data_IF_712809913367
#
_entry.id   IF_712809913367
#
_cell.length_a   1.000
_cell.length_b   1.000
_cell.length_c   1.000
_cell.angle_alpha   90.00
_cell.angle_beta   90.00
_cell.angle_gamma   90.00
#
_symmetry.space_group_name_H-M   'P 1'
#
loop_
_entity.id
_entity.type
_entity.pdbx_description
1 polymer ?
#
# COMPACT_ATOMS: atom_id res chain seq x y z
N UNK A 1 -14.79 -4.92 -12.46
CA UNK A 1 -15.55 -5.70 -11.14
C UNK A 1 -14.14 -5.58 -9.79
N UNK A 2 -13.26 -6.16 -10.20
CA UNK A 2 -12.26 -5.89 -9.70
C UNK A 2 -11.52 -4.96 -8.70
N UNK A 3 -11.63 -3.78 -9.46
CA UNK A 3 -11.15 -2.65 -9.09
C UNK A 3 -12.04 -2.18 -8.02
N UNK A 4 -12.85 -2.49 -7.81
CA UNK A 4 -14.65 -1.66 -6.73
C UNK A 4 -13.52 -2.71 -5.54
N UNK A 5 -13.74 -4.09 -6.09
CA UNK A 5 -13.28 -4.99 -4.34
C UNK A 5 -11.99 -4.46 -3.71
N UNK A 6 -10.76 -4.50 -4.91
CA UNK A 6 -9.76 -3.66 -3.91
C UNK A 6 -9.96 -2.57 -3.62
N UNK A 7 -10.71 -1.82 -3.91
CA UNK A 7 -11.38 -0.34 -3.38
C UNK A 7 -11.66 -0.82 -2.60
N UNK A 8 -12.47 -1.57 -1.91
CA UNK A 8 -13.40 -1.65 -0.67
C UNK A 8 -12.82 -2.09 0.22
N UNK A 9 -11.89 -3.40 -0.14
CA UNK A 9 -10.92 -4.13 0.80
C UNK A 9 -9.56 -2.71 1.43
N UNK A 10 -9.25 -2.24 0.61
CA UNK A 10 -8.07 -1.21 0.80
C UNK A 10 -9.20 0.08 1.74
N UNK A 11 -10.48 0.29 1.55
CA UNK A 11 -10.88 1.39 2.02
C UNK A 11 -11.34 0.60 3.33
N UNK A 12 -11.84 -0.27 3.33
CA UNK A 12 -12.14 -1.60 4.90
C UNK A 12 -11.12 -0.95 6.01
N UNK A 13 -9.99 -1.43 5.23
CA UNK A 13 -8.95 -1.57 5.90
C UNK A 13 -8.32 -0.67 6.18
N UNK A 14 -7.75 0.43 5.44
CA UNK A 14 -7.60 2.16 6.12
C UNK A 14 -8.73 2.54 7.49
N UNK A 15 -9.95 2.28 7.06
CA UNK A 15 -10.82 2.84 8.59
C UNK A 15 -10.71 2.04 9.77
N UNK A 16 -10.45 0.65 9.30
CA UNK A 16 -10.32 -0.09 10.78
C UNK A 16 -9.09 -0.06 11.21
N UNK A 17 -8.05 0.80 10.71
CA UNK A 17 -6.52 1.24 11.31
C UNK A 17 -6.91 2.45 11.76
N UNK A 18 -7.85 3.35 11.10
CA UNK A 18 -8.37 4.83 11.86
C UNK A 18 -9.01 4.95 13.27
N UNK A 19 -9.65 3.51 13.15
CA UNK A 19 -10.16 3.34 14.29
C UNK A 19 -9.30 3.13 15.61
N UNK A 20 -7.60 3.39 15.56
CA UNK A 20 -7.11 3.16 16.92
C UNK A 20 -5.78 3.71 16.47
N UNK A 21 -5.48 4.82 17.20
CA UNK A 21 -4.12 5.12 16.65
C UNK A 21 -2.76 4.13 16.81
N UNK A 22 -3.18 3.04 18.22
CA UNK A 22 -1.93 2.34 17.80
C UNK A 22 -1.86 1.20 17.06
N UNK A 23 -3.06 1.08 15.95
CA UNK A 23 -3.31 -0.10 15.10
C UNK A 23 -2.60 0.64 13.77
N UNK A 24 -2.77 1.84 13.85
CA UNK A 24 -2.03 2.58 12.35
C UNK A 24 -0.56 2.97 12.94
N UNK A 25 -0.29 2.61 13.56
CA UNK A 25 1.44 2.71 14.10
C UNK A 25 2.11 1.45 13.56
N UNK A 26 0.66 0.67 14.26
CA UNK A 26 1.76 -0.65 14.13
C UNK A 26 2.13 -1.55 12.89
N UNK A 27 0.81 -0.77 11.33
CA UNK A 27 0.75 -1.03 10.25
C UNK A 27 1.60 -0.01 9.18
N UNK A 28 2.04 1.16 10.02
CA UNK A 28 2.58 2.07 8.87
C UNK A 28 3.68 1.56 8.90
N UNK A 29 4.28 1.79 7.39
CA UNK A 29 6.07 1.64 7.48
C UNK A 29 6.56 3.04 7.85
N UNK A 30 7.62 2.21 9.12
CA UNK A 30 8.36 2.86 9.93
C UNK A 30 9.95 2.56 9.52
N UNK A 31 10.65 3.41 8.80
CA UNK A 31 11.86 2.85 8.26
C UNK A 31 12.38 2.37 9.56
N UNK A 32 12.77 3.37 10.85
CA UNK A 32 13.39 3.13 11.98
C UNK A 32 13.25 1.66 12.61
N UNK A 33 11.52 1.50 12.76
CA UNK A 33 11.18 -0.25 13.14
C UNK A 33 11.52 -1.24 11.96
N UNK A 34 11.71 -1.20 11.22
CA UNK A 34 12.04 -2.00 9.55
C UNK A 34 12.88 -2.58 10.30
N UNK A 35 14.35 -2.10 10.33
CA UNK A 35 15.39 -2.65 10.66
C UNK A 35 15.57 -3.35 12.43
N UNK A 36 15.01 -2.50 12.67
CA UNK A 36 15.17 -2.96 14.68
C UNK A 36 14.72 -4.05 14.60
N UNK A 37 12.87 -4.15 14.16
CA UNK A 37 11.86 -5.07 15.05
C UNK A 37 11.99 -6.51 13.91
N UNK A 38 12.46 -6.21 12.43
CA UNK A 38 12.58 -6.70 11.65
C UNK A 38 10.77 -6.76 11.17
N UNK A 39 10.10 -6.21 11.17
CA UNK A 39 8.55 -6.30 10.70
C UNK A 39 8.36 -6.13 9.19
N UNK A 40 9.12 -6.86 8.42
CA UNK A 40 8.85 -6.89 7.19
C UNK A 40 7.84 -6.86 6.39
N UNK A 41 6.19 -7.33 6.88
CA UNK A 41 4.93 -7.27 6.78
C UNK A 41 4.59 -6.40 6.51
N UNK A 42 5.01 -4.82 7.09
CA UNK A 42 4.63 -3.39 7.05
C UNK A 42 4.93 -2.92 5.41
N UNK A 43 5.65 -3.87 5.15
CA UNK A 43 6.21 -3.28 3.28
C UNK A 43 5.03 -3.67 2.37
N UNK A 44 4.18 -4.88 2.73
CA UNK A 44 2.81 -5.30 2.06
C UNK A 44 1.48 -4.55 2.88
N UNK A 45 1.50 -4.08 4.12
CA UNK A 45 0.22 -3.36 4.61
C UNK A 45 0.72 -2.25 4.83
N UNK A 46 1.40 -1.53 3.95
CA UNK A 46 1.79 0.02 3.73
C UNK A 46 0.89 -0.33 1.80
N UNK A 47 0.84 -1.04 1.32
CA UNK A 47 0.23 -0.62 0.35
C UNK A 47 -1.37 -0.55 0.77
N UNK A 48 -1.58 -0.80 1.45
CA UNK A 48 -3.19 -0.95 1.89
C UNK A 48 -3.33 0.20 2.96
N UNK A 49 -2.84 0.40 4.03
CA UNK A 49 -2.96 1.13 5.16
C UNK A 49 -2.60 2.63 4.82
N UNK A 50 -3.23 3.79 4.95
CA UNK A 50 -3.02 5.27 4.67
C UNK A 50 -3.18 5.78 6.07
N UNK A 51 -1.62 6.93 5.77
CA UNK A 51 -1.65 7.69 6.83
C UNK A 51 -2.87 9.23 7.77
N UNK A 52 -4.00 9.22 6.20
CA UNK A 52 -4.55 10.58 6.41
C UNK A 52 -5.76 9.94 5.33
N UNK A 53 -6.72 10.46 6.04
CA UNK A 53 -8.48 10.65 5.02
C UNK A 53 -7.96 11.27 4.00
N UNK A 54 -6.96 12.28 3.36
CA UNK A 54 -7.13 12.80 2.23
C UNK A 54 -6.28 11.98 1.21
N UNK A 55 -5.09 11.04 1.81
CA UNK A 55 -3.73 10.41 1.25
C UNK A 55 -5.43 9.07 0.41
N UNK A 56 -5.82 8.99 1.53
CA UNK A 56 -6.50 7.74 1.26
C UNK A 56 -7.83 8.60 0.27
N UNK A 57 -8.76 8.96 -0.09
CA UNK A 57 -9.38 9.43 -0.79
C UNK A 57 -9.07 9.79 -1.78
N UNK A 58 -7.70 10.56 -2.11
CA UNK A 58 -7.15 10.68 -3.55
C UNK A 58 -6.61 9.74 -3.93
N UNK A 59 -5.89 8.55 -3.53
CA UNK A 59 -5.88 6.93 -3.86
C UNK A 59 -7.19 6.14 -4.61
N UNK A 60 -7.95 6.36 -3.33
CA UNK A 60 -8.98 5.77 -3.96
C UNK A 60 -10.10 6.64 -5.66
N UNK A 61 -10.10 7.76 -5.18
CA UNK A 61 -10.73 8.48 -6.44
C UNK A 61 -9.47 7.78 -7.93
N UNK A 62 -8.60 8.15 -8.13
CA UNK A 62 -7.24 8.04 -8.89
C UNK A 62 -6.70 6.61 -9.02
N UNK A 63 -7.42 5.42 -8.09
CA UNK A 63 -7.24 4.23 -8.54
C UNK A 63 -8.31 3.58 -9.16
N UNK A 64 -9.52 4.17 -8.65
CA UNK A 64 -11.08 3.78 -9.51
C UNK A 64 -11.07 4.42 -10.86
N UNK A 65 -10.55 5.45 -11.18
CA UNK A 65 -10.31 6.45 -12.53
C UNK A 65 -9.48 5.55 -13.30
N UNK A 66 -8.49 5.16 -13.09
CA UNK A 66 -7.34 4.71 -14.13
C UNK A 66 -7.94 2.99 -13.76
N UNK A 67 -8.28 2.45 -13.06
CA UNK A 67 -7.80 1.06 -12.70
C UNK A 67 -8.98 0.69 -13.40
N UNK A 68 -10.34 1.21 -13.77
CA UNK A 68 -11.10 0.61 -14.08
C UNK A 68 -11.26 0.47 -15.61
N UNK A 69 -10.70 1.86 -16.46
CA UNK A 69 -10.29 1.73 -17.66
C UNK A 69 -9.26 0.38 -18.20
N UNK A 70 -8.15 0.31 -17.24
CA UNK A 70 -7.24 -0.54 -17.55
C UNK A 70 -7.83 -1.79 -17.07
N UNK A 71 -8.84 -2.52 -16.50
CA UNK A 71 -9.66 -3.85 -16.14
C UNK A 71 -10.43 -3.76 -17.49
N UNK A 72 -11.00 -2.89 -18.38
CA UNK A 72 -11.89 -3.08 -19.37
C UNK A 72 -10.72 -3.18 -20.36
N UNK A 73 -9.41 -2.90 -20.67
CA UNK A 73 -8.63 -2.78 -21.58
C UNK A 73 -7.59 -4.18 -21.62
N UNK A 74 -7.35 -4.98 -20.42
CA UNK A 74 -6.54 -5.88 -19.94
C UNK A 74 -7.31 -6.93 -19.94
N UNK A 75 -8.32 -6.72 -19.40
CA UNK A 75 -8.78 -7.84 -18.97
C UNK A 75 -8.39 -8.56 -17.21
N UNK A 76 -9.87 -8.82 -16.18
CA UNK A 76 -9.61 -9.60 -15.35
C UNK A 76 -8.24 -10.03 -14.89
N UNK A 77 -7.55 -10.83 -15.39
CA UNK A 77 -6.68 -12.05 -14.79
C UNK A 77 -4.90 -10.98 -14.77
N UNK A 78 -5.35 -9.97 -16.06
CA UNK A 78 -4.24 -9.35 -16.13
C UNK A 78 -3.68 -8.18 -15.29
N UNK A 79 -5.00 -7.57 -14.87
CA UNK A 79 -4.83 -6.06 -14.31
C UNK A 79 -5.13 -6.82 -13.03
N UNK A 80 -4.98 -8.03 -12.13
CA UNK A 80 -4.73 -8.92 -11.05
C UNK A 80 -3.11 -8.75 -10.97
N UNK A 81 -2.68 -9.32 -12.31
CA UNK A 81 -1.27 -9.63 -12.16
C UNK A 81 -0.40 -8.50 -12.07
N UNK A 82 -1.10 -7.41 -13.06
CA UNK A 82 -0.44 -6.13 -12.75
C UNK A 82 -0.40 -5.59 -11.02
N UNK A 83 -1.48 -5.70 -10.48
CA UNK A 83 -1.94 -5.06 -9.25
C UNK A 83 -0.89 -5.91 -8.51
N UNK A 84 -0.35 -7.34 -8.66
CA UNK A 84 0.47 -7.65 -7.35
C UNK A 84 1.95 -7.53 -8.36
N UNK A 85 1.87 -7.25 -9.22
CA UNK A 85 3.51 -7.03 -9.61
C UNK A 85 3.82 -5.76 -9.44
N UNK A 86 2.82 -4.79 -9.38
CA UNK A 86 3.07 -3.21 -8.94
C UNK A 86 3.62 -3.19 -7.61
N UNK A 87 2.92 -3.83 -6.39
CA UNK A 87 3.31 -4.17 -5.26
C UNK A 87 4.17 -4.87 -4.82
N UNK A 88 4.43 -5.69 -5.74
CA UNK A 88 6.36 -6.27 -5.41
C UNK A 88 7.27 -5.16 -5.88
N UNK A 89 7.08 -4.99 -6.91
CA UNK A 89 8.03 -3.77 -7.53
C UNK A 89 8.05 -2.54 -6.63
N UNK A 90 7.03 -2.48 -5.94
CA UNK A 90 7.01 -1.00 -4.78
C UNK A 90 7.51 -1.61 -3.60
N UNK A 91 7.86 -2.54 -3.14
CA UNK A 91 8.11 -3.28 -2.09
C UNK A 91 9.28 -3.14 -2.01
N UNK A 92 9.84 -3.86 -3.06
CA UNK A 92 11.65 -3.96 -3.66
C UNK A 92 11.65 -2.20 -3.60
N UNK A 93 11.52 -1.52 -4.47
CA UNK A 93 11.91 0.15 -4.08
C UNK A 93 12.02 0.80 -3.13
N UNK A 94 10.94 0.49 -2.55
CA UNK A 94 10.85 0.84 -0.64
C UNK A 94 11.58 -0.01 0.31
N UNK A 95 12.11 -0.77 0.00
CA UNK A 95 13.13 -2.03 1.12
C UNK A 95 14.39 -1.03 0.32
N UNK A 96 14.97 -0.61 -0.94
CA UNK A 96 16.01 0.21 -0.88
C UNK A 96 15.90 1.04 -0.69
N UNK A 97 15.30 2.43 -0.84
CA UNK A 97 15.15 3.21 -0.31
C UNK A 97 15.43 3.23 1.30
N UNK A 98 14.82 2.51 2.03
CA UNK A 98 14.85 2.11 3.32
C UNK A 98 16.81 1.85 4.07
N UNK A 99 17.11 0.90 2.87
CA UNK A 99 18.48 0.76 2.93
C UNK A 99 19.46 1.77 3.20
N UNK A 100 19.13 2.73 1.98
CA UNK A 100 20.03 3.94 1.78
C UNK A 100 20.24 4.96 3.08
N UNK A 101 18.67 5.24 3.50
CA UNK A 101 18.58 6.01 4.18
C UNK A 101 19.12 5.79 5.44
N UNK A 102 19.07 4.45 6.04
CA UNK A 102 20.15 3.77 6.88
C UNK A 102 21.38 3.72 6.48
N UNK A 103 21.88 3.59 5.52
CA UNK A 103 23.76 3.89 5.29
C UNK A 103 23.88 5.18 5.84
N UNK A 104 23.13 6.30 5.41
CA UNK A 104 23.69 7.77 5.62
C UNK A 104 23.58 8.10 6.85
N UNK A 105 22.29 7.86 7.46
CA UNK A 105 22.57 7.81 9.00
C UNK A 105 23.36 7.02 10.52
N UNK A 106 24.16 6.10 9.73
CA UNK A 106 25.28 5.46 10.57
C UNK A 106 26.52 5.89 10.43
#
# INVERSE_FOLDING_TARGET
MITLLICLLTFGMSVWCFASEEKLYKFILTPYRLERNKNYYTLFTSGFIHADWMHLIFNMVSFYSFGKNLEMTVGPIRFILFYLGTILITSVISWRKIWIILIILR
#
